data_IF_998241886310
#
_entry.id   IF_998241886310
#
_cell.length_a   1.000
_cell.length_b   1.000
_cell.length_c   1.000
_cell.angle_alpha   90.00
_cell.angle_beta   90.00
_cell.angle_gamma   90.00
#
_symmetry.space_group_name_H-M   'P 1'
#
loop_
_entity.id
_entity.type
_entity.pdbx_description
1 polymer ?
#
# COMPACT_ATOMS: atom_id res chain seq x y z
N UNK A 1 11.22 1.64 5.99
CA UNK A 1 12.37 0.77 5.48
C UNK A 1 13.20 1.83 5.18
N UNK A 2 14.45 1.35 5.13
CA UNK A 2 15.60 2.49 4.80
C UNK A 2 15.75 2.40 3.56
N UNK A 3 15.40 1.15 2.98
CA UNK A 3 16.04 0.56 1.63
C UNK A 3 15.40 0.56 0.90
N UNK A 4 14.02 0.41 0.91
CA UNK A 4 12.95 0.30 -0.07
C UNK A 4 11.53 0.95 -0.17
N UNK A 5 11.48 1.43 -1.20
CA UNK A 5 9.75 2.49 -0.86
C UNK A 5 8.41 0.93 -1.08
N UNK A 6 7.39 1.88 -0.40
CA UNK A 6 6.72 0.85 0.01
C UNK A 6 5.84 0.91 -1.55
N UNK A 7 5.73 1.74 -2.27
CA UNK A 7 4.79 2.05 -3.30
C UNK A 7 6.16 1.22 -4.44
N UNK A 8 7.13 1.09 -4.56
CA UNK A 8 8.19 0.01 -5.21
C UNK A 8 7.61 -1.27 -4.60
N UNK A 9 8.13 -1.32 -3.36
CA UNK A 9 7.22 -2.76 -3.19
C UNK A 9 6.45 -3.60 -3.44
N UNK A 10 4.85 -2.46 -3.78
CA UNK A 10 4.00 -3.00 -4.47
C UNK A 10 3.91 -3.86 -5.92
N UNK A 11 4.57 -2.82 -5.90
CA UNK A 11 5.01 -2.87 -7.71
C UNK A 11 5.76 -4.18 -8.28
N UNK A 12 6.56 -4.41 -7.07
CA UNK A 12 7.25 -5.88 -6.99
C UNK A 12 6.33 -6.87 -7.42
N UNK A 13 5.79 -6.57 -5.81
CA UNK A 13 4.94 -8.16 -5.77
C UNK A 13 3.44 -8.37 -6.20
N UNK A 14 3.17 -7.07 -7.28
CA UNK A 14 2.29 -7.43 -8.25
C UNK A 14 2.71 -7.76 -9.62
N UNK A 15 3.60 -7.34 -10.18
CA UNK A 15 4.08 -8.12 -10.97
C UNK A 15 4.72 -9.58 -11.22
N UNK A 16 5.17 -9.86 -9.77
CA UNK A 16 5.53 -11.08 -9.69
C UNK A 16 4.48 -12.11 -9.26
N UNK A 17 4.01 -12.13 -8.37
CA UNK A 17 2.44 -12.88 -7.94
C UNK A 17 1.27 -11.73 -7.46
N UNK A 18 0.35 -11.44 -9.12
CA UNK A 18 -0.59 -11.00 -8.94
C UNK A 18 -1.87 -11.43 -8.20
N UNK A 19 -1.51 -12.35 -8.08
CA UNK A 19 -2.78 -12.79 -6.52
C UNK A 19 -2.79 -12.41 -5.41
N UNK A 20 -1.54 -11.65 -5.17
CA UNK A 20 -1.21 -11.54 -3.79
C UNK A 20 -1.81 -10.17 -3.28
N UNK A 21 -2.82 -10.24 -2.64
CA UNK A 21 -3.74 -9.06 -1.82
C UNK A 21 -2.72 -8.58 -0.87
N UNK A 22 -1.89 -7.36 -1.50
CA UNK A 22 -1.36 -6.00 -0.46
C UNK A 22 -2.17 -4.88 0.03
N UNK A 23 -2.16 -4.95 1.54
CA UNK A 23 -2.43 -4.20 2.41
C UNK A 23 -1.30 -2.69 2.32
N UNK A 24 -1.77 -1.66 1.78
CA UNK A 24 -0.63 -0.48 2.07
C UNK A 24 -1.08 0.14 3.96
N UNK A 25 -0.15 0.68 4.85
CA UNK A 25 -0.50 1.05 6.13
C UNK A 25 0.93 1.84 6.35
N UNK A 26 -0.37 3.00 6.25
CA UNK A 26 0.82 4.83 6.60
C UNK A 26 0.17 5.77 8.13
N UNK A 27 1.33 6.58 8.33
CA UNK A 27 0.76 7.08 9.44
C UNK A 27 0.15 8.78 8.91
N UNK A 28 1.62 8.57 7.24
CA UNK A 28 1.22 10.29 6.82
C UNK A 28 0.62 9.87 5.51
N UNK A 29 -0.90 8.76 5.71
CA UNK A 29 -1.30 8.34 4.13
C UNK A 29 -2.20 9.61 4.05
N UNK A 30 -1.86 10.77 2.90
CA UNK A 30 -2.54 11.50 2.14
C UNK A 30 -3.63 10.30 1.34
N UNK A 31 -4.69 10.89 0.86
CA UNK A 31 -5.84 10.32 -0.21
C UNK A 31 -5.12 10.34 -1.40
N UNK A 32 -4.06 11.34 -1.96
CA UNK A 32 -3.10 10.86 -3.41
C UNK A 32 -2.41 9.47 -3.23
N UNK A 33 -1.93 9.22 -1.67
CA UNK A 33 -0.99 8.50 -1.69
C UNK A 33 -1.57 6.90 -1.81
N UNK A 34 -3.10 6.91 -1.48
CA UNK A 34 -3.87 5.93 -1.25
C UNK A 34 -4.68 5.82 -2.79
N UNK A 35 -4.85 6.68 -3.36
CA UNK A 35 -5.53 6.84 -4.55
C UNK A 35 -4.55 5.81 -5.60
N UNK A 36 -2.90 6.42 -5.76
CA UNK A 36 -2.31 5.92 -6.52
C UNK A 36 -1.85 4.35 -5.94
N UNK A 37 -1.52 4.32 -4.63
CA UNK A 37 -1.30 2.49 -4.04
C UNK A 37 -2.44 1.64 -5.00
N UNK A 38 -4.10 1.78 -4.96
CA UNK A 38 -5.24 1.12 -5.38
C UNK A 38 -5.04 1.55 -7.00
N UNK A 39 -4.65 2.65 -7.25
CA UNK A 39 -4.36 2.17 -8.95
C UNK A 39 -3.22 1.27 -9.55
N UNK A 40 -2.00 1.00 -8.84
CA UNK A 40 -1.07 -0.26 -9.04
C UNK A 40 -1.77 -1.42 -8.44
N UNK A 41 -2.51 -1.67 -7.83
CA UNK A 41 -3.28 -2.60 -7.60
C UNK A 41 -3.11 -3.09 -5.70
N UNK A 42 -3.05 -2.16 -4.97
CA UNK A 42 -3.59 -2.58 -3.75
C UNK A 42 -4.53 -3.07 -3.41
N UNK A 43 -4.63 -4.11 -2.49
CA UNK A 43 -6.28 -4.38 -1.90
C UNK A 43 -6.67 -3.31 -1.35
N UNK A 44 -6.26 -2.65 -0.38
CA UNK A 44 -7.21 -1.77 0.63
C UNK A 44 -5.60 -0.79 0.88
N UNK A 45 -6.03 0.60 1.58
CA UNK A 45 -5.16 1.34 2.16
C UNK A 45 -5.64 1.60 3.56
N UNK A 46 -4.71 1.77 4.55
CA UNK A 46 -5.32 1.97 6.06
C UNK A 46 -4.43 2.85 6.60
N UNK A 47 -5.22 4.33 7.27
CA UNK A 47 -4.23 5.69 7.18
C UNK A 47 -4.62 5.08 9.10
N UNK A 48 -2.42 5.42 9.52
CA UNK A 48 -2.93 5.36 11.34
C UNK A 48 -3.29 6.95 11.58
N UNK A 49 -3.74 6.22 12.49
CA UNK A 49 -4.00 5.94 13.67
C UNK A 49 -5.90 5.26 13.20
N UNK A 50 -5.68 4.11 13.43
CA UNK A 50 -6.83 3.27 13.18
C UNK A 50 -7.56 2.31 14.18
N UNK A 51 -9.22 3.13 14.26
CA UNK A 51 -9.28 1.95 15.96
C UNK A 51 -9.99 0.30 15.36
N UNK A 52 -9.68 -0.49 16.13
CA UNK A 52 -10.42 -1.38 16.09
C UNK A 52 -11.40 -1.90 16.84
N UNK A 53 -12.18 -1.42 16.63
CA UNK A 53 -13.56 -1.72 17.29
C UNK A 53 -14.40 -2.66 16.30
#
# INVERSE_FOLDING_TARGET
MPKLDGMQLLKYIIAKAPETKVIMISAHGTIELAVEAMKIGAYDFVVKPFSLD
#
